data_IF_815921171297
#
_entry.id   IF_815921171297
#
_cell.length_a   1.000
_cell.length_b   1.000
_cell.length_c   1.000
_cell.angle_alpha   90.00
_cell.angle_beta   90.00
_cell.angle_gamma   90.00
#
_symmetry.space_group_name_H-M   'P 1'
#
loop_
_entity.id
_entity.type
_entity.pdbx_description
1 polymer ?
#
# COMPACT_ATOMS: atom_id res chain seq x y z
N UNK A 1 14.13 -4.63 26.24
CA UNK A 1 14.62 -3.86 26.92
C UNK A 1 14.54 -2.51 27.46
N UNK A 2 14.30 -1.81 26.86
CA UNK A 2 13.45 -0.52 27.11
C UNK A 2 12.67 -0.73 27.99
N UNK A 3 11.77 -1.21 27.37
CA UNK A 3 10.34 -2.03 28.25
C UNK A 3 10.89 -1.90 29.75
N UNK A 4 11.44 -2.69 30.30
CA UNK A 4 12.04 -3.49 31.72
C UNK A 4 13.01 -1.66 32.27
N UNK A 5 13.57 -1.22 32.00
CA UNK A 5 13.79 -0.07 32.27
C UNK A 5 12.39 1.26 32.27
N UNK A 6 11.92 1.32 31.60
CA UNK A 6 10.25 2.15 32.20
C UNK A 6 10.01 1.73 33.13
N UNK A 7 9.88 0.57 33.12
CA UNK A 7 9.23 -0.03 34.71
C UNK A 7 9.68 0.45 35.78
N UNK A 8 11.13 0.22 36.05
CA UNK A 8 12.22 0.43 36.98
C UNK A 8 12.15 2.00 37.27
N UNK A 9 11.70 2.96 36.31
CA UNK A 9 11.90 4.13 36.38
C UNK A 9 10.51 4.77 36.81
N UNK A 10 9.06 3.71 37.26
CA UNK A 10 8.22 4.55 37.59
C UNK A 10 7.26 5.42 36.19
N UNK A 11 7.73 4.91 35.03
CA UNK A 11 7.20 5.51 33.64
C UNK A 11 6.52 4.48 33.57
N UNK A 12 4.88 4.50 33.60
CA UNK A 12 3.77 4.07 32.62
C UNK A 12 3.83 4.05 31.26
N UNK A 13 3.80 3.44 31.12
CA UNK A 13 3.81 2.96 29.55
C UNK A 13 2.61 2.62 28.96
N UNK A 14 1.81 3.35 28.14
CA UNK A 14 0.39 3.12 27.67
C UNK A 14 0.26 1.96 27.69
N UNK A 15 -1.28 1.83 28.16
CA UNK A 15 -1.35 0.18 27.73
C UNK A 15 -1.02 -0.18 26.43
N UNK A 16 -0.48 -1.60 26.51
CA UNK A 16 -0.15 -2.37 25.15
C UNK A 16 -0.83 -2.21 24.55
N UNK A 17 -1.49 -1.69 23.65
CA UNK A 17 -2.55 -1.67 22.44
C UNK A 17 -2.24 -3.23 21.37
N UNK A 18 -3.12 -4.09 21.93
CA UNK A 18 -2.49 -5.20 21.79
C UNK A 18 -2.35 -5.46 20.11
N UNK A 19 -1.17 -5.63 19.94
CA UNK A 19 -0.26 -5.78 18.72
C UNK A 19 -1.24 -6.84 17.99
N UNK A 20 -1.91 -6.24 17.16
CA UNK A 20 -3.19 -6.65 16.43
C UNK A 20 -2.29 -7.61 15.88
N UNK A 21 -2.55 -9.13 15.21
CA UNK A 21 -2.17 -9.25 13.83
C UNK A 21 -1.61 -9.08 12.78
N UNK A 22 -2.29 -8.07 12.31
CA UNK A 22 -1.88 -6.49 11.55
C UNK A 22 -1.00 -5.57 11.38
N UNK A 23 0.61 -6.06 12.75
CA UNK A 23 1.56 -5.46 12.59
C UNK A 23 1.51 -4.01 12.97
N UNK A 24 0.32 -3.69 14.01
CA UNK A 24 0.07 -2.19 14.09
C UNK A 24 -0.39 -0.86 13.26
N UNK A 25 -1.03 -1.38 12.68
CA UNK A 25 -1.75 -0.27 11.48
C UNK A 25 -3.25 -0.33 12.40
N UNK A 26 -3.23 1.24 12.58
CA UNK A 26 -4.63 2.14 13.14
C UNK A 26 -5.73 2.28 11.84
N UNK A 27 -7.27 2.24 12.56
CA UNK A 27 -7.94 2.23 11.83
C UNK A 27 -7.84 4.34 10.63
N UNK A 28 -6.65 4.99 10.96
CA UNK A 28 -6.48 6.18 9.96
C UNK A 28 -5.43 5.75 9.13
N UNK A 29 -4.47 4.72 9.64
CA UNK A 29 -3.71 4.47 8.16
C UNK A 29 -4.53 3.40 7.03
N UNK A 30 -5.61 2.81 7.66
CA UNK A 30 -6.56 2.04 6.42
C UNK A 30 -7.24 3.30 5.87
N UNK A 31 -8.30 3.84 6.59
CA UNK A 31 -8.50 5.49 5.73
C UNK A 31 -7.74 5.87 4.89
N UNK A 32 -6.56 6.29 5.45
CA UNK A 32 -5.24 7.03 4.79
C UNK A 32 -5.06 6.16 3.43
N UNK A 33 -5.34 4.83 3.57
CA UNK A 33 -4.82 3.87 2.29
C UNK A 33 -5.84 4.07 0.93
N UNK A 34 -7.30 3.99 1.43
CA UNK A 34 -8.34 4.02 0.93
C UNK A 34 -8.47 5.30 0.43
N UNK A 35 -7.71 6.43 0.81
CA UNK A 35 -7.48 7.58 -0.16
C UNK A 35 -7.06 7.55 -0.65
N UNK A 36 -5.61 7.22 -1.06
CA UNK A 36 -4.65 7.42 -1.77
C UNK A 36 -5.08 6.25 -2.93
N UNK A 37 -5.88 5.03 -2.52
CA UNK A 37 -6.32 4.10 -4.10
C UNK A 37 -7.25 5.17 -4.68
N UNK A 38 -8.17 5.80 -3.70
CA UNK A 38 -9.11 6.80 -4.56
C UNK A 38 -8.45 7.80 -5.34
N UNK A 39 -7.25 8.30 -4.99
CA UNK A 39 -6.68 9.62 -5.83
C UNK A 39 -5.65 8.88 -7.07
N UNK A 40 -5.88 7.65 -6.95
CA UNK A 40 -5.13 6.80 -8.33
C UNK A 40 -5.89 7.06 -9.29
N UNK A 41 -7.19 7.23 -8.98
CA UNK A 41 -8.25 7.41 -10.66
C UNK A 41 -8.62 9.11 -10.56
N UNK A 42 -7.49 9.76 -10.03
CA UNK A 42 -8.10 11.33 -10.22
C UNK A 42 -6.92 11.78 -11.52
N UNK A 43 -6.58 13.34 -11.44
CA UNK A 43 -5.74 14.02 -12.24
C UNK A 43 -4.25 13.40 -12.20
N UNK A 44 -3.83 13.74 -13.58
CA UNK A 44 -2.22 13.16 -13.19
C UNK A 44 -1.09 13.50 -12.35
N UNK A 45 -1.04 14.96 -11.70
CA UNK A 45 -1.04 15.28 -10.28
C UNK A 45 -1.40 14.66 -9.38
N UNK A 46 -2.44 14.22 -9.17
CA UNK A 46 -3.17 13.29 -7.69
C UNK A 46 -2.51 12.13 -7.96
N UNK A 47 -2.67 10.97 -9.41
CA UNK A 47 -1.94 10.43 -9.26
C UNK A 47 -0.37 10.07 -8.81
N UNK A 48 0.65 11.16 -9.19
CA UNK A 48 1.30 10.63 -8.84
C UNK A 48 1.96 11.37 -7.61
N UNK A 49 1.68 11.79 -7.00
CA UNK A 49 1.04 12.43 -5.34
C UNK A 49 1.24 10.69 -4.60
N UNK A 50 0.09 10.14 -4.79
CA UNK A 50 -0.62 8.78 -4.42
C UNK A 50 0.40 7.96 -4.79
N UNK A 51 0.76 7.74 -5.95
CA UNK A 51 1.74 6.32 -6.41
C UNK A 51 3.21 6.63 -5.37
N UNK A 52 4.04 8.27 -5.29
CA UNK A 52 4.94 8.27 -5.17
C UNK A 52 4.57 7.62 -3.28
N UNK A 53 3.30 7.87 -2.91
CA UNK A 53 3.33 8.08 -1.01
C UNK A 53 3.25 6.62 -1.06
N UNK A 54 2.63 5.54 -1.56
CA UNK A 54 2.00 4.16 -1.66
C UNK A 54 3.57 3.57 -1.91
N UNK A 55 4.21 4.40 -2.78
CA UNK A 55 5.93 3.85 -2.55
C UNK A 55 6.58 3.55 -1.43
N UNK A 56 6.24 4.82 -0.81
CA UNK A 56 7.01 5.54 0.41
C UNK A 56 6.76 4.23 1.87
N UNK A 57 5.63 4.31 1.66
CA UNK A 57 4.57 3.23 2.69
C UNK A 57 5.16 1.90 2.68
N UNK A 58 4.93 1.76 1.41
CA UNK A 58 5.12 -0.06 0.98
C UNK A 58 6.59 -0.33 1.37
N UNK A 59 7.54 0.74 0.95
CA UNK A 59 8.84 0.13 0.98
C UNK A 59 9.40 0.73 2.63
N UNK A 60 8.86 1.20 3.45
CA UNK A 60 9.53 2.04 4.92
C UNK A 60 8.48 1.37 5.69
N UNK A 61 7.13 0.76 5.46
CA UNK A 61 5.79 -0.05 6.33
C UNK A 61 5.89 -1.19 6.31
N UNK A 62 6.61 -2.10 6.87
CA UNK A 62 6.35 -3.81 5.94
C UNK A 62 4.95 -4.47 6.35
N UNK A 63 4.25 -3.38 7.49
CA UNK A 63 2.75 -4.03 7.79
C UNK A 63 1.34 -3.41 6.61
N UNK A 64 2.11 -2.40 6.12
CA UNK A 64 1.34 -1.47 5.20
C UNK A 64 1.10 -2.12 3.99
N UNK A 65 1.95 -3.53 3.79
CA UNK A 65 2.06 -4.38 2.34
C UNK A 65 0.75 -5.43 2.92
N UNK A 66 0.51 -5.70 3.68
CA UNK A 66 -0.40 -6.27 3.81
C UNK A 66 -2.25 -5.46 3.44
N UNK A 67 -2.22 -4.43 3.88
CA UNK A 67 -3.38 -3.49 3.59
C UNK A 67 -3.91 -3.96 1.85
N UNK A 68 -3.29 -4.18 0.89
CA UNK A 68 -3.26 -4.62 -0.32
C UNK A 68 -4.21 -5.79 -0.16
N UNK A 69 -4.09 -6.81 0.38
CA UNK A 69 -5.18 -8.64 0.59
C UNK A 69 -6.06 -8.01 1.27
N UNK A 70 -6.55 -6.81 2.54
CA UNK A 70 -7.71 -6.38 2.75
C UNK A 70 -8.58 -5.61 2.15
N UNK A 71 -8.32 -5.41 0.98
CA UNK A 71 -9.29 -4.86 0.03
C UNK A 71 -9.21 -5.64 -1.80
N UNK A 72 -10.03 -5.87 -1.98
CA UNK A 72 -10.34 -7.11 -3.70
C UNK A 72 -10.02 -5.81 -4.69
N UNK A 73 -10.12 -4.46 -4.56
CA UNK A 73 -9.94 -3.91 -5.78
C UNK A 73 -8.57 -3.17 -5.53
N UNK A 74 -7.82 -3.37 -4.47
CA UNK A 74 -6.68 -2.51 -3.94
C UNK A 74 -5.52 -2.22 -5.48
N UNK A 75 -5.23 -3.79 -5.96
CA UNK A 75 -4.41 -3.88 -6.83
C UNK A 75 -4.66 -3.12 -8.76
N UNK A 76 -6.22 -3.09 -9.03
CA UNK A 76 -7.19 -2.67 -9.95
C UNK A 76 -7.07 -1.31 -9.44
N UNK A 77 -7.58 -0.84 -8.27
CA UNK A 77 -6.78 1.06 -8.13
C UNK A 77 -6.04 1.35 -8.29
N UNK A 78 -5.04 0.49 -8.00
CA UNK A 78 -3.00 1.39 -8.02
C UNK A 78 -2.87 1.01 -9.58
N UNK A 79 -3.50 -0.11 -10.19
CA UNK A 79 -3.26 -0.20 -12.07
C UNK A 79 -3.99 0.77 -12.53
N UNK A 80 -5.18 1.72 -12.17
CA UNK A 80 -6.04 2.42 -12.74
C UNK A 80 -5.15 3.34 -13.72
N UNK A 81 -3.90 3.74 -13.38
CA UNK A 81 -3.59 4.83 -14.32
C UNK A 81 -2.82 3.44 -15.77
N UNK A 82 -2.88 2.57 -15.60
CA UNK A 82 -2.45 1.48 -16.94
C UNK A 82 -3.73 1.26 -17.79
N UNK A 83 -5.08 1.03 -17.36
CA UNK A 83 -6.48 0.80 -17.87
C UNK A 83 -6.68 2.06 -18.59
N UNK A 84 -6.01 3.25 -18.58
CA UNK A 84 -6.34 4.68 -19.62
C UNK A 84 -5.58 4.96 -20.30
N UNK A 85 -4.30 4.31 -20.59
CA UNK A 85 -3.29 4.74 -21.54
C UNK A 85 -2.61 3.42 -21.81
N UNK A 86 -2.16 3.59 -22.78
CA UNK A 86 -0.71 2.81 -23.04
C UNK A 86 0.20 2.64 -22.00
N UNK A 87 1.24 1.93 -22.08
CA UNK A 87 2.20 1.92 -21.04
C UNK A 87 3.72 2.96 -21.78
N UNK A 88 3.78 3.13 -22.66
CA UNK A 88 4.43 4.12 -23.76
C UNK A 88 4.22 5.74 -23.51
N UNK A 89 2.07 5.99 -22.90
CA UNK A 89 1.99 7.24 -22.27
C UNK A 89 1.86 8.02 -21.39
N UNK A 90 1.88 6.92 -20.28
CA UNK A 90 1.87 7.23 -19.01
C UNK A 90 3.33 8.00 -18.35
N UNK A 91 3.56 9.05 -17.74
CA UNK A 91 4.94 9.26 -17.16
C UNK A 91 5.54 8.73 -16.65
N UNK A 92 6.96 8.50 -16.77
CA UNK A 92 7.87 7.79 -16.69
C UNK A 92 7.55 7.25 -14.92
N UNK A 93 7.69 8.42 -14.10
CA UNK A 93 8.00 8.51 -12.50
C UNK A 93 6.97 8.11 -12.33
N UNK A 94 5.79 8.37 -12.70
CA UNK A 94 4.06 7.73 -11.92
C UNK A 94 4.76 5.67 -12.62
N UNK A 95 4.86 5.76 -14.05
CA UNK A 95 5.24 4.08 -13.97
C UNK A 95 6.14 3.37 -13.03
N UNK A 96 7.39 4.18 -12.89
CA UNK A 96 8.21 3.49 -11.88
C UNK A 96 7.56 3.91 -10.69
N UNK A 97 6.59 4.05 -9.86
CA UNK A 97 5.99 4.34 -8.83
C UNK A 97 5.24 3.49 -8.63
N UNK A 98 4.10 2.55 -9.60
CA UNK A 98 3.89 1.86 -9.97
C UNK A 98 4.23 0.58 -9.39
N UNK A 99 5.66 0.35 -10.45
CA UNK A 99 6.24 -1.30 -10.36
C UNK A 99 6.63 -0.87 -9.45
N UNK A 100 7.15 -0.25 -8.53
CA UNK A 100 7.80 -0.62 -7.54
C UNK A 100 7.48 -0.90 -6.47
N UNK A 101 5.63 0.09 -6.16
CA UNK A 101 4.67 -0.29 -5.21
C UNK A 101 4.42 -2.18 -5.77
N UNK A 102 4.01 -2.33 -6.53
CA UNK A 102 4.17 -3.67 -7.34
C UNK A 102 5.27 -4.54 -6.52
N UNK A 103 5.94 -4.30 -6.50
CA UNK A 103 7.58 -4.88 -6.21
C UNK A 103 7.69 -5.06 -4.69
N UNK A 104 7.04 -3.93 -3.84
CA UNK A 104 7.18 -4.03 -2.77
C UNK A 104 6.05 -5.00 -2.08
N UNK A 105 5.18 -4.53 -2.67
CA UNK A 105 3.98 -5.79 -2.16
C UNK A 105 4.27 -6.91 -2.19
N UNK A 106 4.62 -7.82 -3.53
CA UNK A 106 4.87 -9.02 -4.00
C UNK A 106 5.87 -9.64 -2.98
N UNK A 107 6.64 -9.09 -2.46
CA UNK A 107 7.86 -9.77 -1.25
C UNK A 107 6.57 -9.80 0.13
N UNK A 108 5.67 -9.76 0.23
CA UNK A 108 4.73 -10.35 1.31
C UNK A 108 4.18 -11.32 0.77
N UNK A 109 3.98 -12.26 1.84
CA UNK A 109 3.69 -13.72 1.25
C UNK A 109 2.33 -13.57 1.12
N UNK A 110 1.28 -13.06 1.55
CA UNK A 110 0.20 -12.80 1.25
C UNK A 110 -0.67 -12.57 0.05
N UNK A 111 0.46 -11.53 -0.40
CA UNK A 111 0.41 -10.72 -1.54
C UNK A 111 0.74 -11.48 -2.74
N UNK A 112 1.24 -12.18 -2.59
CA UNK A 112 2.14 -13.46 -3.87
C UNK A 112 0.55 -13.97 -5.06
N UNK A 113 -0.09 -14.58 -4.36
CA UNK A 113 -1.51 -15.08 -5.30
C UNK A 113 -2.09 -13.16 -5.83
N UNK A 114 -2.70 -12.50 -4.57
CA UNK A 114 -2.77 -11.03 -5.86
C UNK A 114 -2.22 -10.54 -6.31
N UNK A 115 -0.81 -10.72 -6.71
CA UNK A 115 -0.32 -10.02 -7.43
C UNK A 115 -0.29 -10.71 -8.78
N UNK A 116 0.18 -12.10 -8.59
CA UNK A 116 0.02 -12.86 -9.90
C UNK A 116 -1.74 -13.23 -10.05
N UNK A 117 -2.70 -13.06 -9.56
CA UNK A 117 -4.13 -13.01 -10.24
C UNK A 117 -4.22 -10.94 -10.75
N UNK A 118 -3.71 -10.38 -10.89
CA UNK A 118 -3.66 -9.30 -11.76
C UNK A 118 -2.84 -9.11 -12.40
N UNK A 119 -2.81 -10.01 -13.22
CA UNK A 119 -1.61 -9.39 -14.81
C UNK A 119 -1.99 -8.40 -15.41
N UNK A 120 -1.71 -7.00 -15.28
CA UNK A 120 -1.71 -6.01 -16.28
C UNK A 120 -2.24 -6.51 -17.70
N UNK A 121 -3.94 -6.16 -17.79
CA UNK A 121 -4.26 -5.49 -19.21
C UNK A 121 -4.61 -6.86 -20.69
N UNK A 122 -5.17 -7.94 -19.99
CA UNK A 122 -5.92 -8.90 -21.12
C UNK A 122 -7.44 -9.37 -20.12
N UNK A 123 -7.55 -9.07 -19.40
CA UNK A 123 -9.29 -9.30 -18.89
C UNK A 123 -10.34 -8.24 -18.12
N UNK A 124 -10.39 -7.04 -19.99
CA UNK A 124 -12.10 -6.19 -20.07
C UNK A 124 -12.42 -7.26 -20.77
N UNK A 125 -13.25 -8.74 -20.07
CA UNK A 125 -14.64 -8.90 -20.61
C UNK A 125 -15.60 -8.23 -20.52
N UNK A 126 -16.48 -8.18 -21.80
CA UNK A 126 -17.50 -7.73 -22.11
C UNK A 126 -18.97 -7.35 -21.08
#
# INVERSE_FOLDING_TARGET
MISFWCKNQGIKLPDTVQFSKDGGLTKADRDHFVSLLKKMSSNLSGQREAAEELRQLTKKMPSFRALFVEYVNAVPHLLFPFSQKSSSEIHVGLQEDLITTLLNISIHDDNKKLVAENPTAEEVQL
#
